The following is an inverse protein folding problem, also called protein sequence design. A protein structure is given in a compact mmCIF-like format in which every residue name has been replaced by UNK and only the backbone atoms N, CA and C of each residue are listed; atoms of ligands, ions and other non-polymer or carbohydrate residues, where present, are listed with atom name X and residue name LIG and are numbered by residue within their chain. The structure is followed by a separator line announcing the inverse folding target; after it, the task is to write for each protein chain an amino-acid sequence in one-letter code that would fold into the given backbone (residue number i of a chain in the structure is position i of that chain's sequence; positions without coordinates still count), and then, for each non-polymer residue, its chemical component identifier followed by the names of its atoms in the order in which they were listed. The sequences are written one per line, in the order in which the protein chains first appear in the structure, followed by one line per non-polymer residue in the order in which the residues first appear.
data_IF_302024470266
#
_entry.id   IF_302024470266
#
_cell.length_a   1.000
_cell.length_b   1.000
_cell.length_c   1.000
_cell.angle_alpha   90.00
_cell.angle_beta   90.00
_cell.angle_gamma   90.00
#
_symmetry.space_group_name_H-M   'P 1'
#
loop_
_entity.id
_entity.type
_entity.pdbx_description
1 polymer ?
#
# COMPACT_ATOMS: atom_id res chain seq x y z
N UNK A 1 66.38 13.25 0.70
CA UNK A 1 65.05 14.19 1.33
C UNK A 1 64.51 14.78 -0.35
N UNK A 2 63.52 14.99 -0.66
CA UNK A 2 61.97 15.12 0.17
C UNK A 2 61.03 14.45 -0.81
N UNK A 3 60.44 14.07 -0.16
CA UNK A 3 59.26 12.94 -0.47
C UNK A 3 57.90 13.83 -1.12
N UNK A 4 57.35 14.17 -2.35
CA UNK A 4 55.67 13.94 -2.55
C UNK A 4 55.26 13.45 -3.82
N UNK A 5 54.65 12.32 -3.81
CA UNK A 5 53.15 11.96 -3.92
C UNK A 5 52.70 12.82 -4.71
N UNK A 6 52.42 11.50 -6.16
CA UNK A 6 51.26 11.94 -6.64
C UNK A 6 49.98 11.61 -6.20
N UNK A 7 49.21 13.27 -6.97
CA UNK A 7 47.92 12.82 -6.27
C UNK A 7 46.89 12.14 -7.14
N UNK A 8 46.35 10.86 -7.22
CA UNK A 8 45.53 10.24 -7.37
C UNK A 8 44.35 10.81 -6.40
N UNK A 9 43.60 11.65 -7.18
CA UNK A 9 41.84 11.90 -7.14
C UNK A 9 41.74 10.65 -7.33
N UNK A 10 41.06 10.06 -6.33
CA UNK A 10 39.89 9.18 -6.71
C UNK A 10 38.70 9.82 -5.98
N UNK A 11 38.06 10.82 -7.21
CA UNK A 11 36.95 10.62 -7.02
C UNK A 11 35.78 9.68 -7.37
N UNK A 12 35.38 8.70 -6.26
CA UNK A 12 34.17 7.59 -6.23
C UNK A 12 33.60 8.81 -6.10
N UNK A 13 32.58 9.68 -7.26
CA UNK A 13 31.48 9.27 -7.51
C UNK A 13 30.49 8.74 -7.61
N UNK A 14 30.22 7.30 -6.33
CA UNK A 14 28.90 6.88 -6.16
C UNK A 14 28.15 7.30 -6.45
N UNK A 15 27.51 7.52 -7.69
CA UNK A 15 26.25 7.38 -8.67
C UNK A 15 25.07 6.60 -7.80
N UNK A 16 24.90 6.81 -6.59
CA UNK A 16 23.56 6.22 -6.24
C UNK A 16 22.74 6.28 -7.30
N UNK A 17 22.26 5.51 -7.95
CA UNK A 17 20.93 5.28 -8.89
C UNK A 17 19.94 5.60 -7.85
N UNK A 18 19.85 7.37 -7.62
CA UNK A 18 18.81 7.80 -6.69
C UNK A 18 17.69 7.32 -7.83
N UNK A 19 16.86 6.23 -8.12
CA UNK A 19 16.13 6.05 -8.54
C UNK A 19 14.69 6.87 -7.71
N UNK A 20 14.99 8.17 -7.96
CA UNK A 20 13.69 8.99 -7.82
C UNK A 20 12.69 7.94 -9.03
N UNK A 21 12.05 7.45 -8.17
CA UNK A 21 10.70 7.05 -8.44
C UNK A 21 9.82 8.50 -8.64
N UNK A 22 10.13 9.74 -9.17
CA UNK A 22 8.80 10.45 -10.07
C UNK A 22 8.43 9.64 -10.70
N UNK A 23 7.55 8.23 -10.20
CA UNK A 23 6.32 7.99 -10.98
C UNK A 23 5.27 9.56 -10.39
N UNK A 24 5.57 10.21 -11.92
CA UNK A 24 3.95 10.99 -12.22
C UNK A 24 2.98 9.82 -11.79
N UNK A 25 2.47 8.62 -10.85
CA UNK A 25 1.49 8.37 -10.63
C UNK A 25 0.30 9.34 -11.04
N UNK A 26 0.05 9.38 -12.32
CA UNK A 26 -1.97 9.48 -12.63
C UNK A 26 -2.54 9.31 -11.66
N UNK A 27 -2.56 10.69 -10.51
CA UNK A 27 -3.24 10.65 -9.25
C UNK A 27 -4.76 10.37 -9.57
N UNK A 28 -5.21 8.62 -10.13
CA UNK A 28 -6.21 8.54 -10.20
C UNK A 28 -6.97 8.46 -8.55
N UNK A 29 -6.97 9.03 -7.87
CA UNK A 29 -7.50 9.20 -6.87
C UNK A 29 -8.66 8.08 -5.87
N UNK A 30 -8.11 6.98 -6.10
CA UNK A 30 -9.64 5.77 -5.76
C UNK A 30 -9.75 6.23 -4.53
N UNK A 31 -11.15 6.32 -4.73
CA UNK A 31 -11.71 7.18 -3.31
C UNK A 31 -13.01 5.77 -3.50
N UNK A 32 -13.22 5.10 -2.15
CA UNK A 32 -14.03 4.45 -1.73
C UNK A 32 -15.59 4.80 -2.08
N UNK A 33 -16.00 5.90 -2.23
CA UNK A 33 -17.13 6.67 -2.36
C UNK A 33 -17.42 6.53 -4.02
N UNK A 34 -16.24 6.88 -4.58
CA UNK A 34 -16.62 6.89 -6.00
C UNK A 34 -16.29 5.29 -6.77
N UNK A 35 -15.71 4.30 -5.81
CA UNK A 35 -15.67 3.00 -6.55
C UNK A 35 -16.34 2.18 -6.09
N UNK A 36 -17.46 1.34 -6.89
CA UNK A 36 -18.54 0.50 -6.70
C UNK A 36 -18.20 -1.14 -6.19
N UNK A 37 -16.87 -1.04 -7.11
CA UNK A 37 -16.59 -2.32 -7.36
C UNK A 37 -14.80 -2.61 -7.32
N UNK A 38 -14.48 -3.48 -6.71
CA UNK A 38 -13.05 -4.31 -7.10
C UNK A 38 -12.44 -4.41 -8.21
N UNK A 39 -10.92 -4.23 -8.49
CA UNK A 39 -10.84 -4.44 -10.02
C UNK A 39 -11.03 -5.58 -10.77
N UNK A 40 -11.38 -6.82 -9.80
CA UNK A 40 -11.94 -7.92 -10.50
C UNK A 40 -13.71 -7.59 -10.76
N UNK A 41 -14.30 -6.58 -10.34
CA UNK A 41 -15.68 -6.14 -10.28
C UNK A 41 -16.50 -7.11 -9.29
N UNK A 42 -15.94 -7.20 -7.93
CA UNK A 42 -16.87 -7.33 -6.96
C UNK A 42 -17.29 -6.33 -6.44
N UNK A 43 -18.35 -6.27 -5.62
CA UNK A 43 -19.27 -5.15 -5.57
C UNK A 43 -18.77 -4.79 -3.92
N UNK A 44 -18.88 -3.32 -3.45
CA UNK A 44 -18.24 -2.68 -2.52
C UNK A 44 -19.55 -1.86 -2.08
N UNK A 45 -19.31 -2.44 -1.43
CA UNK A 45 -20.63 -1.54 -0.39
C UNK A 45 -20.22 -0.35 0.91
N UNK A 46 -21.03 0.42 0.73
CA UNK A 46 -20.39 1.12 2.16
C UNK A 46 -21.38 1.00 3.07
N UNK A 47 -20.77 0.48 4.28
CA UNK A 47 -21.48 0.44 5.68
C UNK A 47 -21.70 1.27 6.71
N UNK A 48 -20.82 2.34 6.57
CA UNK A 48 -20.67 3.29 7.17
C UNK A 48 -19.45 4.23 6.78
N UNK A 49 -19.17 5.74 7.57
CA UNK A 49 -18.80 6.88 6.91
C UNK A 49 -17.32 6.32 6.34
N UNK A 50 -16.89 5.35 6.96
CA UNK A 50 -15.09 5.30 6.73
C UNK A 50 -15.28 3.70 6.94
N UNK A 51 -16.09 2.81 6.47
CA UNK A 51 -15.96 1.67 6.27
C UNK A 51 -17.00 1.20 5.69
N UNK A 52 -16.54 0.15 4.92
CA UNK A 52 -16.80 -0.59 3.20
C UNK A 52 -16.72 -2.30 3.55
N UNK A 53 -17.51 -2.53 2.72
CA UNK A 53 -17.74 -4.22 2.84
C UNK A 53 -17.72 -4.97 1.08
N UNK A 54 -16.91 -5.85 1.57
CA UNK A 54 -17.04 -7.13 0.41
C UNK A 54 -17.62 -8.25 0.69
N UNK A 55 -19.19 -8.25 0.47
CA UNK A 55 -20.09 -9.36 1.37
C UNK A 55 -19.57 -10.62 0.62
N UNK A 56 -18.97 -11.10 -0.91
CA UNK A 56 -18.40 -12.37 -1.04
C UNK A 56 -16.79 -12.80 -0.17
N UNK A 57 -16.26 -11.67 -0.05
CA UNK A 57 -15.24 -11.98 1.10
C UNK A 57 -15.02 -12.25 2.34
N UNK A 58 -16.33 -11.64 3.09
CA UNK A 58 -16.62 -11.32 4.28
C UNK A 58 -15.94 -10.10 4.72
N UNK A 59 -14.95 -9.61 3.79
CA UNK A 59 -13.58 -8.73 4.43
C UNK A 59 -14.48 -7.12 4.34
N UNK A 60 -14.22 -6.45 5.40
CA UNK A 60 -14.37 -5.12 5.67
C UNK A 60 -13.02 -4.20 4.88
N UNK A 61 -13.19 -3.56 4.50
CA UNK A 61 -11.89 -2.47 4.42
C UNK A 61 -12.09 -1.41 5.31
N UNK A 62 -11.96 -0.01 6.03
CA UNK A 62 -11.31 0.72 7.22
C UNK A 62 -10.45 1.64 6.21
N UNK A 63 -11.06 3.10 6.45
CA UNK A 63 -10.44 4.16 6.28
C UNK A 63 -9.83 4.29 7.35
N UNK A 64 -8.85 4.39 7.43
CA UNK A 64 -7.87 5.03 8.40
C UNK A 64 -7.65 6.71 8.45
N UNK A 65 -7.88 6.99 9.47
CA UNK A 65 -7.11 8.41 9.81
C UNK A 65 -6.16 8.96 9.19
N UNK A 66 -5.67 9.85 8.28
CA UNK A 66 -4.33 10.27 7.84
C UNK A 66 -3.22 10.33 8.46
N UNK A 67 -2.38 9.63 7.98
CA UNK A 67 -1.09 9.58 8.67
C UNK A 67 -0.60 10.87 8.98
N UNK A 68 -0.07 11.31 9.78
CA UNK A 68 -0.11 12.74 10.27
C UNK A 68 1.68 12.75 9.90
N UNK A 69 2.37 11.63 10.02
CA UNK A 69 3.80 11.54 9.76
C UNK A 69 3.86 11.85 8.05
N UNK A 70 3.43 10.98 7.38
CA UNK A 70 3.59 10.94 5.65
C UNK A 70 2.30 11.49 5.37
N UNK A 71 1.42 12.28 5.79
CA UNK A 71 0.36 12.76 4.66
C UNK A 71 -0.49 11.74 4.16
N UNK A 72 -0.28 10.29 4.43
CA UNK A 72 -0.76 9.44 3.35
C UNK A 72 -2.02 8.81 3.76
N UNK A 73 -3.59 8.77 3.21
CA UNK A 73 -4.54 8.17 3.86
C UNK A 73 -3.81 6.61 3.89
N UNK A 74 -4.11 5.66 4.52
CA UNK A 74 -4.28 4.32 4.59
C UNK A 74 -5.60 3.50 5.23
N UNK A 75 -5.22 2.42 4.50
CA UNK A 75 -6.73 1.29 4.98
C UNK A 75 -6.63 0.41 5.27
N UNK A 76 -7.28 -0.37 5.97
CA UNK A 76 -6.82 -1.45 7.13
C UNK A 76 -8.01 -2.65 6.33
N UNK A 77 -7.83 -3.50 6.99
CA UNK A 77 -8.06 -4.85 5.87
C UNK A 77 -9.16 -5.72 7.38
N UNK A 78 -10.23 -6.55 7.67
CA UNK A 78 -10.44 -6.95 8.33
C UNK A 78 -11.24 -8.43 8.11
N UNK A 79 -11.48 -9.68 8.09
CA UNK A 79 -12.43 -10.37 7.97
C UNK A 79 -12.91 -11.10 9.51
N UNK A 80 -14.23 -11.01 10.06
CA UNK A 80 -14.65 -11.15 11.36
C UNK A 80 -13.43 -10.73 12.40
N UNK A 81 -12.77 -11.59 13.29
CA UNK A 81 -12.11 -11.22 14.05
C UNK A 81 -10.52 -11.00 13.76
N UNK A 82 -10.06 -11.22 12.38
CA UNK A 82 -8.50 -11.08 11.96
C UNK A 82 -8.23 -10.06 11.12
N UNK A 83 -7.73 -9.63 11.47
CA UNK A 83 -6.65 -8.61 10.85
C UNK A 83 -5.62 -8.89 9.76
N UNK A 84 -5.80 -8.34 8.68
CA UNK A 84 -4.56 -8.54 7.75
C UNK A 84 -3.55 -7.43 7.16
N UNK A 85 -3.88 -6.14 8.49
CA UNK A 85 -2.73 -4.77 8.42
C UNK A 85 -3.38 -3.58 8.13
N UNK A 86 -2.68 -2.95 7.93
CA UNK A 86 -3.47 -1.67 8.32
C UNK A 86 -2.63 -0.30 7.31
N UNK A 87 -1.34 -1.16 6.61
CA UNK A 87 -0.95 -0.09 5.76
C UNK A 87 -1.16 -0.54 4.49
N UNK A 88 -2.31 -0.11 4.23
CA UNK A 88 -2.78 -0.47 2.00
C UNK A 88 -3.05 0.71 1.80
N UNK A 89 -2.94 1.12 0.39
CA UNK A 89 -3.46 1.73 0.03
C UNK A 89 -4.74 1.72 -0.54
N UNK A 90 -5.95 2.18 -0.66
CA UNK A 90 -7.01 1.76 -1.63
C UNK A 90 -7.01 0.68 -2.72
N UNK A 91 -5.85 0.89 -3.47
CA UNK A 91 -5.78 0.26 -4.80
C UNK A 91 -5.26 -1.27 -4.30
N UNK A 92 -4.43 -1.24 -3.25
CA UNK A 92 -3.75 -2.58 -2.45
C UNK A 92 -4.56 -3.17 -2.06
N UNK A 93 -5.43 -2.51 -1.11
CA UNK A 93 -6.84 -2.59 -0.29
C UNK A 93 -7.58 -3.86 -1.21
N UNK A 94 -7.78 -3.57 -2.27
CA UNK A 94 -8.97 -3.93 -3.34
C UNK A 94 -8.40 -5.33 -4.07
N UNK A 95 -7.30 -4.91 -4.44
CA UNK A 95 -6.16 -5.97 -5.00
C UNK A 95 -6.07 -7.00 -4.02
N UNK A 96 -5.84 -6.43 -2.63
CA UNK A 96 -5.84 -7.81 -1.91
C UNK A 96 -6.95 -8.81 -1.53
N UNK A 97 -7.92 -8.23 -1.48
CA UNK A 97 -9.52 -8.82 -1.57
C UNK A 97 -9.60 -9.43 -2.35
N UNK A 98 -9.35 -9.28 -3.78
CA UNK A 98 -9.64 -9.75 -4.83
C UNK A 98 -8.47 -11.02 -5.15
N UNK A 99 -7.27 -11.38 -4.78
CA UNK A 99 -6.44 -12.23 -4.36
C UNK A 99 -6.98 -13.10 -3.28
N UNK A 100 -7.48 -13.04 -2.04
CA UNK A 100 -8.24 -13.46 -1.26
C UNK A 100 -9.28 -14.03 -1.86
N UNK A 101 -10.04 -13.53 -2.16
CA UNK A 101 -11.03 -14.14 -3.04
C UNK A 101 -10.72 -15.53 -4.08
N UNK A 102 -9.74 -14.87 -4.50
CA UNK A 102 -9.56 -16.43 -5.97
C UNK A 102 -8.49 -17.39 -5.21
N UNK A 103 -8.61 -17.33 -3.86
CA UNK A 103 -8.11 -18.46 -2.61
C UNK A 103 -6.37 -18.29 -2.65
N UNK A 104 -5.79 -16.94 -2.98
CA UNK A 104 -4.39 -17.18 -2.19
C UNK A 104 -4.88 -16.32 -0.71
N UNK A 105 -3.92 -17.09 0.05
CA UNK A 105 -3.82 -16.91 2.12
C UNK A 105 -2.89 -15.74 2.24
N UNK A 106 -3.07 -15.10 3.06
CA UNK A 106 -2.02 -14.31 3.66
C UNK A 106 -2.20 -15.04 4.86
N UNK A 107 -0.43 -15.38 5.37
CA UNK A 107 -0.18 -15.29 6.87
C UNK A 107 -0.67 -14.63 7.69
N UNK A 108 -1.61 -15.10 8.49
CA UNK A 108 -2.21 -13.89 9.80
C UNK A 108 -1.16 -13.35 10.59
N UNK A 109 -1.08 -12.18 10.94
CA UNK A 109 -0.38 -12.20 12.25
C UNK A 109 -0.42 -12.30 13.20
N UNK A 110 -1.42 -13.21 13.35
CA UNK A 110 -1.17 -14.20 14.90
C UNK A 110 -1.01 -15.20 14.59
N UNK A 111 -0.50 -15.68 13.37
CA UNK A 111 0.84 -16.72 13.84
C UNK A 111 1.89 -16.47 13.56
N UNK A 112 2.56 -15.82 14.20
CA UNK A 112 3.76 -15.22 14.50
C UNK A 112 4.33 -15.11 15.90
#
# INVERSE_FOLDING_TARGET
MLKQRRNFRTGTERHANRFTTSASRSNIRYSLSDTHATPDGYPVKQIGEHTWLIEKAGIVIHKCPRNPFTGNRIFALSCGDNQFGQDFTLYEALRTVDRLLRGQSFIKQTDL
#
